data_IF_334745886086
#
_entry.id   IF_334745886086
#
_cell.length_a   1.000
_cell.length_b   1.000
_cell.length_c   1.000
_cell.angle_alpha   90.00
_cell.angle_beta   90.00
_cell.angle_gamma   90.00
#
_symmetry.space_group_name_H-M   'P 1'
#
loop_
_entity.id
_entity.type
_entity.pdbx_description
1 polymer ?
#
# COMPACT_ATOMS: atom_id res chain seq x y z
N UNK A 1 -2.84 -16.71 5.04
CA UNK A 1 -4.16 -16.14 5.08
C UNK A 1 -5.01 -14.89 5.13
N UNK A 2 -4.99 -13.87 4.19
CA UNK A 2 -5.33 -13.09 4.33
C UNK A 2 -6.72 -12.80 4.45
N UNK A 3 -7.54 -11.95 4.81
CA UNK A 3 -8.76 -11.60 5.50
C UNK A 3 -9.39 -10.35 5.22
N UNK A 4 -9.99 -10.05 4.64
CA UNK A 4 -10.67 -8.32 4.35
C UNK A 4 -12.19 -7.78 4.21
N UNK A 5 -12.38 -7.41 5.14
CA UNK A 5 -13.86 -7.31 4.88
C UNK A 5 -14.14 -5.51 4.50
N UNK A 6 -14.82 -5.47 3.14
CA UNK A 6 -14.94 -4.40 2.17
C UNK A 6 -16.31 -4.36 1.85
N UNK A 7 -16.40 -2.56 1.59
CA UNK A 7 -17.84 -2.21 1.48
C UNK A 7 -18.20 -2.55 -0.12
N UNK A 8 -19.49 -2.59 -0.61
CA UNK A 8 -19.65 -2.65 -1.68
C UNK A 8 -19.28 -2.61 -3.49
N UNK A 9 -18.94 -1.18 -2.72
CA UNK A 9 -18.17 -0.57 -3.91
C UNK A 9 -16.83 -1.25 -4.30
N UNK A 10 -15.57 -0.96 -3.11
CA UNK A 10 -14.78 -1.41 -3.28
C UNK A 10 -14.76 -3.15 -3.24
N UNK A 11 -15.80 -4.17 -3.29
CA UNK A 11 -15.55 -5.11 -3.53
C UNK A 11 -16.04 -5.75 -4.61
N UNK A 12 -16.71 -5.06 -4.74
CA UNK A 12 -17.41 -5.00 -6.58
C UNK A 12 -15.81 -4.75 -7.47
N UNK A 13 -14.92 -3.82 -6.97
CA UNK A 13 -13.60 -3.02 -7.86
C UNK A 13 -12.73 -4.41 -7.83
N UNK A 14 -13.15 -4.97 -6.56
CA UNK A 14 -11.68 -6.12 -6.25
C UNK A 14 -12.50 -7.78 -7.30
N UNK A 15 -13.76 -7.71 -7.45
CA UNK A 15 -14.25 -8.81 -8.23
C UNK A 15 -13.83 -9.06 -9.80
N UNK A 16 -14.04 -7.50 -10.18
CA UNK A 16 -13.92 -7.00 -11.04
C UNK A 16 -12.69 -7.20 -11.70
N UNK A 17 -11.27 -6.22 -11.09
CA UNK A 17 -10.25 -6.28 -11.46
C UNK A 17 -9.19 -7.52 -10.79
N UNK A 18 -9.20 -7.85 -9.95
CA UNK A 18 -8.41 -8.80 -9.25
C UNK A 18 -7.56 -8.03 -8.28
N UNK A 19 -6.85 -9.08 -6.93
CA UNK A 19 -6.40 -8.44 -5.95
C UNK A 19 -4.76 -7.16 -6.23
N UNK A 20 -4.41 -7.80 -7.28
CA UNK A 20 -3.30 -6.52 -7.19
C UNK A 20 -3.74 -5.06 -8.19
N UNK A 21 -4.68 -5.00 -8.92
CA UNK A 21 -5.50 -3.80 -9.38
C UNK A 21 -6.10 -2.91 -8.91
N UNK A 22 -7.04 -3.97 -8.26
CA UNK A 22 -7.92 -3.18 -6.96
C UNK A 22 -7.55 -3.26 -5.81
N UNK A 23 -6.43 -3.87 -5.19
CA UNK A 23 -6.02 -3.45 -4.04
C UNK A 23 -4.67 -3.66 -3.76
N UNK A 24 -3.62 -3.00 -4.57
CA UNK A 24 -2.20 -2.93 -4.34
C UNK A 24 -1.40 -3.12 -3.15
N UNK A 25 -2.12 -2.00 -2.17
CA UNK A 25 -1.50 -2.14 -0.65
C UNK A 25 -1.89 -3.67 -0.26
N UNK A 26 -3.18 -4.42 -0.45
CA UNK A 26 -3.08 -5.38 0.54
C UNK A 26 -2.39 -6.67 -0.53
N UNK A 27 -2.16 -6.62 -2.25
CA UNK A 27 -1.47 -7.13 -2.99
C UNK A 27 0.19 -7.68 -2.26
N UNK A 28 0.63 -6.13 -2.02
CA UNK A 28 1.87 -6.07 -1.48
C UNK A 28 2.20 -6.31 -0.25
N UNK A 29 1.23 -6.58 0.91
CA UNK A 29 1.01 -6.97 2.23
C UNK A 29 1.36 -8.51 2.10
N UNK A 30 0.48 -9.04 1.03
CA UNK A 30 0.40 -10.82 0.95
C UNK A 30 1.85 -10.88 0.12
N UNK A 31 2.32 -10.09 -0.88
CA UNK A 31 3.78 -10.39 -1.48
C UNK A 31 4.70 -10.50 -0.42
N UNK A 32 5.10 -9.69 1.05
CA UNK A 32 5.78 -9.47 1.16
C UNK A 32 5.57 -10.69 2.53
N UNK A 33 4.39 -10.83 3.28
CA UNK A 33 4.38 -12.01 3.97
C UNK A 33 4.78 -13.56 3.26
N UNK A 34 3.97 -13.68 1.56
CA UNK A 34 5.09 -14.97 1.04
C UNK A 34 6.45 -14.90 0.72
N UNK A 35 6.84 -13.50 0.86
CA UNK A 35 8.51 -14.07 0.92
C UNK A 35 9.17 -14.14 2.26
N UNK A 36 8.52 -13.70 3.42
CA UNK A 36 8.84 -13.33 4.69
C UNK A 36 9.07 -15.42 5.41
N UNK A 37 7.99 -15.97 4.50
CA UNK A 37 7.06 -17.22 5.35
C UNK A 37 7.61 -18.24 4.63
N UNK A 38 8.39 -17.99 2.90
CA UNK A 38 8.61 -19.04 2.24
C UNK A 38 7.29 -19.54 1.38
N UNK A 39 6.02 -18.77 1.35
CA UNK A 39 5.25 -19.09 0.90
C UNK A 39 4.61 -19.18 -0.69
N UNK A 40 4.93 -20.13 -1.51
CA UNK A 40 4.73 -19.76 -3.37
C UNK A 40 3.60 -19.46 -3.89
N UNK A 41 2.24 -19.97 -2.82
CA UNK A 41 1.04 -19.78 -2.97
C UNK A 41 0.02 -19.05 -1.93
N UNK A 42 -0.69 -18.58 -2.13
CA UNK A 42 -1.90 -18.13 -0.94
C UNK A 42 -3.35 -17.92 -1.33
N UNK A 43 -4.29 -18.56 -0.43
CA UNK A 43 -5.05 -17.74 -0.60
C UNK A 43 -5.75 -16.27 -0.04
N UNK A 44 -6.25 -15.58 -1.09
CA UNK A 44 -6.96 -14.09 -0.37
C UNK A 44 -8.14 -14.50 -0.59
N UNK A 45 -8.92 -13.59 0.79
CA UNK A 45 -10.86 -13.90 0.86
C UNK A 45 -10.76 -12.74 1.41
N UNK A 46 -11.94 -12.06 0.39
CA UNK A 46 -12.90 -10.91 0.73
C UNK A 46 -13.99 -11.12 1.19
N UNK A 47 -14.74 -10.51 2.45
CA UNK A 47 -15.96 -10.46 2.52
C UNK A 47 -16.45 -8.90 2.17
N UNK A 48 -18.09 -9.41 1.39
CA UNK A 48 -18.57 -8.03 1.22
C UNK A 48 -19.47 -7.47 2.48
N UNK A 49 -19.06 -6.63 3.11
CA UNK A 49 -19.93 -6.26 4.50
C UNK A 49 -21.35 -5.64 4.69
N UNK A 50 -22.09 -5.55 2.84
CA UNK A 50 -23.56 -5.46 3.00
C UNK A 50 -23.85 -6.84 2.25
N UNK A 51 -23.39 -6.96 1.84
CA UNK A 51 -24.32 -8.45 1.06
C UNK A 51 -23.83 -9.67 1.76
N UNK A 52 -22.97 -10.01 2.70
CA UNK A 52 -21.77 -10.85 3.07
C UNK A 52 -21.74 -12.12 1.86
N UNK A 53 -21.22 -11.83 0.85
CA UNK A 53 -20.83 -12.53 -0.22
C UNK A 53 -19.38 -12.34 0.04
N UNK A 54 -18.84 -13.88 -0.44
CA UNK A 54 -17.51 -13.81 -0.04
C UNK A 54 -16.40 -14.15 -1.54
N UNK A 55 -15.49 -13.62 -1.86
CA UNK A 55 -14.69 -13.77 -3.06
C UNK A 55 -13.40 -14.41 -2.63
N UNK A 56 -12.77 -15.13 -3.37
CA UNK A 56 -11.51 -15.96 -3.17
C UNK A 56 -10.87 -15.54 -4.75
N UNK A 57 -9.55 -15.45 -4.30
CA UNK A 57 -8.54 -15.11 -5.46
C UNK A 57 -7.06 -16.06 -4.74
N UNK A 58 -6.57 -16.88 -6.08
CA UNK A 58 -5.60 -17.73 -5.63
C UNK A 58 -4.49 -16.23 -5.78
N UNK A 59 -3.50 -15.96 -4.83
CA UNK A 59 -2.25 -14.78 -5.08
C UNK A 59 -1.17 -16.07 -5.35
N UNK A 60 -0.54 -15.95 -5.88
CA UNK A 60 0.80 -16.29 -6.32
C UNK A 60 1.81 -15.50 -5.70
N UNK A 61 3.30 -16.13 -5.48
CA UNK A 61 4.17 -15.49 -5.48
C UNK A 61 4.71 -14.63 -6.40
N UNK A 62 5.51 -13.50 -6.34
CA UNK A 62 5.89 -12.61 -7.45
C UNK A 62 7.50 -12.47 -5.95
N UNK A 63 8.65 -12.91 -6.41
CA UNK A 63 9.73 -12.53 -5.48
C UNK A 63 10.31 -11.08 -6.53
N UNK A 64 9.66 -10.87 -7.32
CA UNK A 64 10.54 -9.91 -8.10
C UNK A 64 9.32 -8.15 -7.59
N UNK A 65 8.42 -8.45 -7.44
CA UNK A 65 7.39 -7.43 -6.46
C UNK A 65 8.02 -7.64 -4.98
N UNK A 66 7.96 -8.72 -4.29
CA UNK A 66 8.35 -9.01 -3.27
C UNK A 66 9.46 -8.01 -2.91
N UNK A 67 10.56 -8.13 -3.98
CA UNK A 67 12.29 -7.60 -3.77
C UNK A 67 12.11 -6.12 -4.16
N UNK A 68 10.63 -5.78 -4.88
CA UNK A 68 11.43 -4.38 -5.07
C UNK A 68 10.38 -3.50 -4.10
N UNK A 69 9.56 -4.45 -3.20
CA UNK A 69 8.86 -3.51 -2.01
C UNK A 69 9.61 -3.38 -0.52
N UNK A 70 10.71 -4.87 -0.81
CA UNK A 70 11.41 -4.50 0.63
C UNK A 70 12.49 -3.38 0.23
N UNK A 71 12.92 -3.73 -0.96
CA UNK A 71 14.01 -2.15 -1.41
C UNK A 71 13.70 -0.87 -1.27
N UNK A 72 11.89 -0.58 -1.52
CA UNK A 72 11.61 0.97 -1.08
C UNK A 72 11.55 0.85 0.14
N UNK A 73 11.17 -0.07 0.55
CA UNK A 73 10.64 0.15 2.25
C UNK A 73 12.59 0.43 2.44
N UNK A 74 13.55 -0.33 2.34
CA UNK A 74 15.09 0.30 3.21
C UNK A 74 15.37 1.61 2.59
N UNK A 75 15.04 1.92 1.33
CA UNK A 75 15.21 3.41 0.96
C UNK A 75 14.62 4.26 1.66
N UNK A 76 13.30 4.37 2.18
CA UNK A 76 12.27 4.96 2.92
C UNK A 76 13.04 4.90 4.20
N UNK A 77 13.08 3.71 5.02
CA UNK A 77 14.05 3.82 6.39
C UNK A 77 15.62 4.38 6.47
N UNK A 78 16.46 4.42 5.17
CA UNK A 78 17.78 5.33 5.27
C UNK A 78 17.26 6.59 5.08
N UNK A 79 16.47 7.04 4.15
CA UNK A 79 15.88 8.78 4.06
C UNK A 79 15.30 9.47 5.53
N UNK A 80 15.09 8.59 5.80
CA UNK A 80 14.45 8.87 7.43
C UNK A 80 15.80 9.16 8.24
N UNK A 81 16.25 8.31 8.25
CA UNK A 81 17.59 7.72 9.37
C UNK A 81 18.99 8.99 8.94
N UNK A 82 18.70 9.65 7.55
CA UNK A 82 19.22 10.71 7.07
C UNK A 82 18.62 11.70 7.50
N UNK A 83 17.08 12.14 7.91
CA UNK A 83 17.23 13.40 8.18
C UNK A 83 16.15 14.07 6.55
N UNK A 84 16.59 12.97 5.84
CA UNK A 84 15.68 13.85 4.29
C UNK A 84 14.22 13.52 4.12
N UNK A 85 13.92 14.85 3.46
CA UNK A 85 12.80 14.68 3.16
C UNK A 85 12.61 14.46 2.13
N UNK A 86 11.21 13.72 1.94
CA UNK A 86 10.77 13.25 0.22
C UNK A 86 10.59 14.68 -0.47
N UNK A 87 10.15 14.33 -1.42
CA UNK A 87 9.95 15.71 -2.68
C UNK A 87 9.04 15.75 -2.37
N UNK A 88 8.82 16.90 -2.20
CA UNK A 88 7.37 18.28 -2.15
C UNK A 88 6.54 17.93 -3.16
N UNK A 89 4.73 17.73 -2.71
CA UNK A 89 3.97 17.68 -3.91
C UNK A 89 3.84 19.03 -4.50
N UNK A 90 3.99 20.40 -4.31
CA UNK A 90 3.58 21.70 -4.64
C UNK A 90 5.01 22.47 -4.30
N UNK A 91 5.33 23.35 -5.67
CA UNK A 91 6.34 24.44 -5.53
C UNK A 91 6.31 25.44 -4.30
N UNK A 92 5.12 25.90 -3.84
CA UNK A 92 4.33 27.00 -3.16
C UNK A 92 3.86 26.18 -1.40
N UNK A 93 4.01 26.86 -0.53
CA UNK A 93 3.87 26.35 0.25
C UNK A 93 1.99 26.90 1.14
N UNK A 94 1.38 27.71 -0.21
CA UNK A 94 0.22 28.27 0.19
C UNK A 94 -0.87 26.99 -0.86
N UNK A 95 -0.33 26.56 -1.51
CA UNK A 95 -1.11 25.08 -2.05
C UNK A 95 -2.12 24.53 -1.15
N UNK A 96 -3.08 24.22 -1.85
CA UNK A 96 -4.23 24.16 -0.97
C UNK A 96 -4.06 22.77 0.34
N UNK A 97 -2.94 21.62 -0.74
CA UNK A 97 -3.39 20.91 -0.21
C UNK A 97 -2.11 20.28 1.08
N UNK A 98 -1.27 21.92 0.85
CA UNK A 98 -0.35 21.97 1.68
C UNK A 98 -0.65 22.70 3.12
N UNK A 99 -1.76 24.07 3.13
CA UNK A 99 -2.51 24.46 4.09
C UNK A 99 -2.80 23.86 5.08
N UNK A 100 -3.29 22.68 4.60
CA UNK A 100 -3.96 21.76 5.80
C UNK A 100 -3.44 20.81 6.18
N UNK A 101 -2.01 20.47 5.31
CA UNK A 101 -1.05 19.59 5.61
C UNK A 101 -0.75 19.51 7.51
N UNK A 102 -0.58 18.69 8.06
CA UNK A 102 -0.09 18.66 9.43
C UNK A 102 1.58 18.58 9.91
N UNK A 103 2.23 18.19 8.68
CA UNK A 103 3.54 18.58 8.53
C UNK A 103 3.69 19.04 7.47
N UNK A 104 3.09 20.61 7.75
CA UNK A 104 3.38 22.10 6.42
C UNK A 104 4.42 22.45 7.39
N UNK A 105 4.48 22.46 8.65
CA UNK A 105 5.70 23.35 9.02
C UNK A 105 7.37 23.03 8.77
N UNK A 106 7.72 21.62 8.82
CA UNK A 106 8.70 20.62 8.72
C UNK A 106 9.11 20.70 7.12
N UNK A 107 7.71 21.04 6.08
CA UNK A 107 8.14 20.61 4.99
C UNK A 107 8.70 21.94 3.86
N UNK A 108 8.43 22.71 4.77
CA UNK A 108 8.63 24.30 4.64
C UNK A 108 9.71 24.78 5.01
N UNK A 109 10.10 24.43 6.23
CA UNK A 109 11.17 25.02 7.18
C UNK A 109 12.80 24.93 6.34
N UNK A 110 13.47 25.74 6.24
CA UNK A 110 14.31 26.18 5.32
C UNK A 110 15.54 25.78 6.28
N UNK A 111 15.88 25.00 7.20
CA UNK A 111 16.80 24.59 7.67
C UNK A 111 16.75 22.51 8.07
N UNK A 112 17.81 22.08 7.86
CA UNK A 112 17.45 21.04 8.07
C UNK A 112 16.77 20.23 9.80
#
# INVERSE_FOLDING_TARGET
MGHKALNAKSWTDLVKRGLEVSKPIYFAQVQLYMAYLDVAVTLFTALNKDTQELFHEIAPFDPVKAQALSDKAVSILRAADAGELPPRIAAACDFYLCRLCPFAKRCWERTP
#
